data_IF_793936809779
#
_entry.id   IF_793936809779
#
_cell.length_a   1.000
_cell.length_b   1.000
_cell.length_c   1.000
_cell.angle_alpha   90.00
_cell.angle_beta   90.00
_cell.angle_gamma   90.00
#
_symmetry.space_group_name_H-M   'P 1'
#
loop_
_entity.id
_entity.type
_entity.pdbx_description
1 polymer ?
#
# COMPACT_ATOMS: atom_id res chain seq x y z
N UNK A 1 -36.01 32.88 -53.78
CA UNK A 1 -35.63 32.54 -52.12
C UNK A 1 -35.19 30.93 -52.40
N UNK A 2 -34.27 30.75 -51.71
CA UNK A 2 -33.68 29.36 -51.95
C UNK A 2 -33.09 28.37 -50.32
N UNK A 3 -33.83 27.82 -49.50
CA UNK A 3 -33.47 27.75 -48.48
C UNK A 3 -32.67 26.76 -48.37
N UNK A 4 -31.46 26.70 -48.09
CA UNK A 4 -30.05 25.75 -47.96
C UNK A 4 -30.78 24.89 -46.15
N UNK A 5 -30.26 23.29 -46.55
CA UNK A 5 -30.31 22.08 -45.29
C UNK A 5 -29.45 22.73 -44.56
N UNK A 6 -29.55 22.71 -43.27
CA UNK A 6 -28.97 23.00 -41.87
C UNK A 6 -27.75 21.26 -41.72
N UNK A 7 -26.58 21.44 -41.49
CA UNK A 7 -25.79 20.32 -41.27
C UNK A 7 -26.18 19.76 -40.14
N UNK A 8 -25.88 18.59 -40.60
CA UNK A 8 -25.81 17.46 -39.34
C UNK A 8 -24.85 17.12 -38.42
N UNK A 9 -25.52 17.58 -36.96
CA UNK A 9 -24.78 17.34 -35.49
C UNK A 9 -23.70 16.01 -35.74
N UNK A 10 -22.85 16.55 -35.69
CA UNK A 10 -21.66 15.57 -34.87
C UNK A 10 -21.79 14.60 -33.63
N UNK A 11 -22.27 13.55 -33.26
CA UNK A 11 -22.23 13.04 -32.45
C UNK A 11 -20.82 13.11 -31.56
N UNK A 12 -21.12 13.86 -30.44
CA UNK A 12 -20.34 13.31 -29.15
C UNK A 12 -20.11 11.99 -28.56
N UNK A 13 -19.04 11.81 -28.97
CA UNK A 13 -18.22 10.49 -28.51
C UNK A 13 -18.16 10.75 -27.21
N UNK A 14 -19.10 9.53 -26.42
CA UNK A 14 -18.72 9.57 -24.89
C UNK A 14 -17.27 8.96 -24.72
N UNK A 15 -16.53 10.48 -23.73
CA UNK A 15 -15.44 9.88 -23.59
C UNK A 15 -14.96 9.25 -21.88
N UNK A 16 -14.89 8.11 -22.55
CA UNK A 16 -14.79 6.82 -21.36
C UNK A 16 -13.73 7.75 -20.46
N UNK A 17 -14.32 8.10 -19.10
CA UNK A 17 -13.56 8.55 -18.24
C UNK A 17 -12.43 7.35 -17.75
N UNK A 18 -11.85 8.07 -18.42
CA UNK A 18 -9.87 7.61 -17.77
C UNK A 18 -9.69 7.61 -16.37
N UNK A 19 -10.05 6.29 -15.38
CA UNK A 19 -10.13 6.31 -14.25
C UNK A 19 -8.29 6.46 -14.15
N UNK A 20 -7.98 6.88 -13.14
CA UNK A 20 -6.58 7.05 -12.68
C UNK A 20 -6.09 5.53 -13.39
N UNK A 21 -4.92 5.45 -14.02
CA UNK A 21 -4.50 3.89 -14.20
C UNK A 21 -3.00 3.60 -12.82
N UNK A 22 -3.15 4.68 -12.16
CA UNK A 22 -2.48 4.70 -10.61
C UNK A 22 -3.06 3.96 -9.61
N UNK A 23 -2.34 3.36 -8.81
CA UNK A 23 -2.95 2.81 -7.36
C UNK A 23 -1.69 3.28 -6.46
N UNK A 24 -2.08 4.41 -5.52
CA UNK A 24 -1.27 4.55 -4.22
C UNK A 24 -1.21 4.02 -3.26
N UNK A 25 -0.27 3.10 -2.65
CA UNK A 25 0.43 2.57 -1.34
C UNK A 25 0.80 3.40 -0.26
N UNK A 26 0.22 3.99 0.68
CA UNK A 26 0.75 4.43 1.90
C UNK A 26 1.40 3.89 2.87
N UNK A 27 2.34 3.66 3.30
CA UNK A 27 3.04 2.75 4.75
C UNK A 27 2.95 3.98 5.79
N UNK A 28 2.12 3.90 7.00
CA UNK A 28 2.72 4.70 8.09
C UNK A 28 3.28 4.83 9.25
N UNK A 29 3.73 4.51 10.05
CA UNK A 29 4.43 4.92 11.20
C UNK A 29 4.39 6.08 11.78
N UNK A 30 5.56 5.67 13.32
CA UNK A 30 5.86 7.13 13.98
C UNK A 30 6.88 8.29 13.31
N UNK A 31 7.90 7.81 13.55
CA UNK A 31 8.73 8.85 12.57
C UNK A 31 9.11 8.82 11.57
N UNK A 32 9.03 7.60 10.82
CA UNK A 32 9.06 6.97 9.55
C UNK A 32 10.61 7.17 9.22
N UNK A 33 11.50 6.14 10.21
CA UNK A 33 12.51 6.41 9.73
C UNK A 33 12.74 4.87 10.30
N UNK A 34 12.16 4.02 10.61
CA UNK A 34 12.21 2.40 11.04
C UNK A 34 11.15 1.56 10.15
N UNK A 35 9.79 1.83 10.86
CA UNK A 35 9.14 1.06 9.86
C UNK A 35 7.69 0.85 8.86
N UNK A 36 7.86 1.90 8.51
CA UNK A 36 7.29 2.56 7.47
C UNK A 36 8.02 2.31 6.23
N UNK A 37 9.22 2.75 6.25
CA UNK A 37 10.26 2.79 5.10
C UNK A 37 11.05 1.11 5.21
N UNK A 38 10.50 0.38 5.92
CA UNK A 38 11.11 -1.05 5.73
C UNK A 38 9.86 -1.56 5.01
N UNK A 39 8.79 -0.87 5.21
CA UNK A 39 7.40 -1.54 4.49
C UNK A 39 7.43 -1.08 3.24
N UNK A 40 8.14 0.23 2.84
CA UNK A 40 8.17 0.53 1.72
C UNK A 40 8.33 -0.23 1.05
N UNK A 41 10.12 -0.19 1.01
CA UNK A 41 10.94 -0.99 0.20
C UNK A 41 10.67 -2.23 0.43
N UNK A 42 10.33 -2.91 1.04
CA UNK A 42 9.96 -4.17 1.12
C UNK A 42 9.22 -4.72 -0.37
N UNK A 43 7.54 -3.49 0.08
CA UNK A 43 6.98 -4.10 -0.61
C UNK A 43 7.23 -3.53 -2.67
N UNK A 44 8.00 -2.23 -2.33
CA UNK A 44 8.41 -1.69 -3.85
C UNK A 44 9.30 -3.29 -4.52
N UNK A 45 10.26 -3.68 -3.45
CA UNK A 45 10.86 -4.71 -3.74
C UNK A 45 10.10 -6.07 -4.71
N UNK A 46 8.84 -6.57 -3.54
CA UNK A 46 8.27 -7.63 -4.30
C UNK A 46 7.90 -7.55 -5.28
N UNK A 47 6.47 -6.07 -5.73
CA UNK A 47 6.26 -5.88 -6.53
C UNK A 47 6.85 -6.12 -7.88
N UNK A 48 8.00 -4.93 -7.67
CA UNK A 48 9.13 -5.15 -8.99
C UNK A 48 9.36 -6.75 -9.55
N UNK A 49 10.29 -7.57 -8.41
CA UNK A 49 10.36 -9.27 -8.68
C UNK A 49 8.78 -9.65 -9.42
N UNK A 50 7.70 -9.54 -8.92
CA UNK A 50 6.58 -10.14 -9.65
C UNK A 50 5.53 -9.32 -10.84
N UNK A 51 5.72 -8.38 -11.01
CA UNK A 51 5.27 -7.82 -11.77
C UNK A 51 6.03 -7.76 -13.38
N UNK A 52 7.34 -7.50 -12.88
CA UNK A 52 8.28 -7.80 -14.47
C UNK A 52 8.24 -6.25 -15.40
N UNK A 53 7.89 -6.75 -16.13
CA UNK A 53 7.51 -5.51 -17.16
C UNK A 53 6.36 -4.69 -17.35
N UNK A 54 5.72 -5.02 -16.29
CA UNK A 54 4.03 -4.21 -15.53
C UNK A 54 4.79 -2.61 -15.37
N UNK A 55 4.20 -1.61 -15.78
CA UNK A 55 4.56 -0.09 -15.32
C UNK A 55 4.64 0.32 -13.82
N UNK A 56 6.23 0.32 -13.27
CA UNK A 56 6.10 0.68 -11.99
C UNK A 56 5.19 2.05 -11.72
N UNK A 57 4.88 3.21 -12.75
CA UNK A 57 4.41 3.73 -11.96
C UNK A 57 2.58 3.61 -12.20
N UNK A 58 1.98 2.03 -12.24
CA UNK A 58 1.19 1.89 -12.37
C UNK A 58 0.80 1.64 -10.26
N UNK A 59 1.75 1.57 -9.57
CA UNK A 59 1.87 1.42 -7.95
C UNK A 59 2.48 1.95 -7.42
N UNK A 60 2.26 3.24 -6.76
CA UNK A 60 3.17 3.99 -6.14
C UNK A 60 3.09 3.69 -4.98
N UNK A 61 4.24 3.38 -4.32
CA UNK A 61 4.35 2.69 -2.95
C UNK A 61 5.19 3.93 -2.34
N UNK A 62 4.24 4.32 -0.87
CA UNK A 62 5.56 5.92 -0.21
C UNK A 62 4.96 5.00 1.03
N UNK A 63 5.72 6.20 2.00
CA UNK A 63 6.08 6.33 3.35
C UNK A 63 5.74 7.34 3.73
N UNK A 64 4.96 7.63 5.21
CA UNK A 64 5.34 8.86 5.75
C UNK A 64 4.81 8.76 7.54
N UNK A 65 5.44 9.70 8.11
CA UNK A 65 5.32 9.30 9.37
C UNK A 65 4.41 10.47 10.58
N UNK A 66 3.02 9.93 11.39
CA UNK A 66 2.75 10.45 12.12
C UNK A 66 3.49 11.69 12.91
N UNK A 67 4.52 11.51 13.56
CA UNK A 67 5.81 12.65 14.07
C UNK A 67 6.84 12.32 13.21
N UNK A 68 6.93 12.69 12.02
CA UNK A 68 8.00 11.90 10.65
C UNK A 68 8.82 13.25 11.32
N UNK A 69 10.18 12.23 10.90
CA UNK A 69 11.51 13.01 10.88
C UNK A 69 11.89 13.59 9.55
N UNK A 70 11.65 15.02 9.66
CA UNK A 70 11.61 15.30 8.04
C UNK A 70 12.82 15.47 7.42
N UNK A 71 13.53 14.88 6.47
CA UNK A 71 14.57 15.08 5.57
C UNK A 71 15.77 13.84 5.97
N UNK A 72 15.31 13.29 7.63
CA UNK A 72 16.24 12.10 7.77
C UNK A 72 16.41 11.11 7.33
N UNK A 73 17.62 10.50 7.36
CA UNK A 73 17.76 9.45 6.35
C UNK A 73 17.33 8.04 7.66
N UNK A 74 17.11 6.51 6.72
CA UNK A 74 16.48 5.56 7.11
C UNK A 74 17.58 5.50 8.20
N UNK A 75 16.76 4.58 9.34
CA UNK A 75 17.49 4.23 10.47
C UNK A 75 18.82 2.78 10.02
N UNK A 76 20.20 3.37 10.58
CA UNK A 76 21.39 1.97 10.00
C UNK A 76 20.70 0.33 10.66
N UNK A 77 20.14 0.30 11.45
CA UNK A 77 19.62 -0.85 11.46
C UNK A 77 18.36 -1.33 10.22
N UNK A 78 17.23 -0.29 9.97
CA UNK A 78 16.58 -0.58 9.33
C UNK A 78 17.31 -0.60 7.76
N UNK A 79 18.28 0.05 7.29
CA UNK A 79 18.75 -0.24 6.31
C UNK A 79 19.47 -1.28 6.00
N UNK A 80 20.09 -1.84 7.00
CA UNK A 80 20.86 -3.23 7.06
C UNK A 80 19.58 -4.34 7.19
N UNK A 81 18.22 -3.98 7.93
CA UNK A 81 17.56 -5.44 7.42
C UNK A 81 17.08 -5.18 5.99
N UNK A 82 17.10 -4.00 4.80
CA UNK A 82 16.49 -4.42 3.82
C UNK A 82 17.92 -4.91 2.94
N UNK A 83 19.04 -4.31 3.21
CA UNK A 83 20.25 -5.22 2.56
C UNK A 83 19.98 -6.80 3.23
N UNK A 84 19.87 -7.31 3.92
CA UNK A 84 19.61 -8.88 4.48
C UNK A 84 18.44 -8.94 3.35
N UNK A 85 17.27 -8.21 2.64
CA UNK A 85 16.33 -9.10 2.00
C UNK A 85 16.88 -8.41 0.48
N UNK A 86 17.64 -7.84 -0.20
CA UNK A 86 18.26 -7.71 -1.21
C UNK A 86 17.35 -6.61 -1.85
N UNK A 87 16.49 -5.54 -0.75
CA UNK A 87 16.14 -4.46 -0.90
C UNK A 87 16.50 -3.30 -0.95
N UNK A 88 16.66 -2.40 -1.86
CA UNK A 88 17.35 -0.95 -2.08
C UNK A 88 17.06 0.55 -1.15
N UNK A 89 17.67 0.52 -0.18
CA UNK A 89 17.11 1.68 0.83
C UNK A 89 17.91 2.74 0.36
N UNK A 90 18.94 3.28 -0.70
CA UNK A 90 18.97 4.46 -1.17
C UNK A 90 17.84 5.59 -1.61
N UNK A 91 18.37 6.76 -1.58
CA UNK A 91 17.58 7.93 -1.78
C UNK A 91 16.44 8.10 -0.81
N UNK A 92 16.30 6.93 0.05
CA UNK A 92 15.40 7.52 1.49
C UNK A 92 15.34 8.90 2.15
N UNK A 93 14.17 9.46 2.39
CA UNK A 93 14.54 10.52 3.13
C UNK A 93 13.15 10.70 3.92
N UNK A 94 13.17 10.53 5.36
CA UNK A 94 11.91 10.48 6.46
C UNK A 94 11.11 11.74 5.80
N UNK A 95 9.87 11.74 6.09
CA UNK A 95 8.89 13.01 5.78
C UNK A 95 7.43 12.54 6.30
N UNK A 96 7.28 14.43 7.25
CA UNK A 96 5.99 13.73 8.24
C UNK A 96 4.45 13.60 7.15
N UNK A 97 3.72 13.16 7.76
CA UNK A 97 2.39 12.64 7.35
C UNK A 97 1.18 14.00 6.98
N UNK A 98 1.20 14.16 5.81
CA UNK A 98 0.21 15.56 5.50
C UNK A 98 -1.04 14.71 4.90
N UNK A 99 -2.09 15.92 5.45
CA UNK A 99 -3.45 15.14 4.40
C UNK A 99 -3.58 14.91 3.57
N UNK A 100 -2.71 15.95 2.41
CA UNK A 100 -2.58 15.45 1.20
C UNK A 100 -2.11 13.89 0.68
N UNK A 101 -1.10 12.85 1.72
CA UNK A 101 -0.74 11.78 1.47
C UNK A 101 -1.81 11.14 1.78
N UNK A 102 -2.63 11.25 2.78
CA UNK A 102 -4.08 10.80 2.83
C UNK A 102 -5.01 10.68 1.69
N UNK A 103 -5.04 11.53 1.10
CA UNK A 103 -6.36 12.44 0.76
C UNK A 103 -5.73 11.41 -1.20
N UNK A 104 -4.46 11.40 -0.92
CA UNK A 104 -4.07 11.01 -2.38
C UNK A 104 -4.10 9.30 -2.65
N UNK A 105 -3.78 8.51 -1.50
CA UNK A 105 -3.70 7.57 -1.41
C UNK A 105 -5.00 6.00 -1.76
N UNK A 106 -4.54 5.37 -2.19
CA UNK A 106 -5.74 4.26 -2.28
C UNK A 106 -6.24 3.27 -0.92
N UNK A 107 -4.76 3.00 -0.55
CA UNK A 107 -4.82 2.26 0.20
C UNK A 107 -3.33 3.08 1.53
N UNK A 108 -3.79 2.83 2.58
CA UNK A 108 -3.44 3.01 3.83
C UNK A 108 -3.07 2.11 4.74
N UNK A 109 -2.12 1.42 4.60
CA UNK A 109 -1.35 0.94 5.59
C UNK A 109 -0.64 1.32 7.08
N UNK A 110 -1.18 0.87 8.20
CA UNK A 110 -0.46 1.29 9.45
C UNK A 110 0.37 0.61 9.97
N UNK A 111 1.35 0.99 10.92
CA UNK A 111 2.05 0.03 11.38
C UNK A 111 1.41 -0.77 12.78
N UNK A 112 0.48 0.50 13.46
CA UNK A 112 -0.45 0.23 14.25
C UNK A 112 -2.07 0.74 14.45
N UNK A 113 -2.94 0.05 15.66
CA UNK A 113 -4.08 0.85 15.55
C UNK A 113 -4.19 1.95 15.49
N UNK A 114 -3.34 2.66 16.77
CA UNK A 114 -3.22 4.14 16.93
C UNK A 114 -3.05 4.96 15.88
N UNK A 115 -1.77 4.34 15.09
CA UNK A 115 -1.43 5.23 13.83
C UNK A 115 -2.79 5.41 12.33
N UNK A 116 -3.15 4.41 12.71
CA UNK A 116 -4.78 3.91 11.71
C UNK A 116 -5.74 4.89 12.51
N UNK A 117 -6.28 4.90 14.06
CA UNK A 117 -6.32 6.13 14.00
C UNK A 117 -6.32 7.71 13.99
N UNK A 118 -4.95 7.53 13.83
CA UNK A 118 -4.62 9.18 13.29
C UNK A 118 -4.97 9.74 12.12
N UNK A 119 -4.71 8.67 11.28
CA UNK A 119 -4.78 8.69 10.02
C UNK A 119 -6.42 9.09 9.79
N UNK A 120 -7.39 8.01 10.18
CA UNK A 120 -8.66 8.30 10.19
C UNK A 120 -9.46 9.70 10.58
N UNK A 121 -8.61 10.14 11.58
CA UNK A 121 -9.16 11.34 12.09
C UNK A 121 -8.44 12.76 11.06
N UNK A 122 -7.76 12.90 9.99
CA UNK A 122 -6.91 13.47 9.07
C UNK A 122 -8.29 13.71 8.25
N UNK A 123 -9.44 12.78 7.64
CA UNK A 123 -9.82 12.42 6.87
C UNK A 123 -11.37 11.10 6.85
N UNK A 124 -12.23 11.75 7.12
CA UNK A 124 -13.11 10.55 7.10
C UNK A 124 -13.40 9.41 6.73
N UNK A 125 -12.99 10.01 4.99
CA UNK A 125 -13.42 9.17 3.46
C UNK A 125 -12.27 8.14 3.52
N UNK A 126 -11.07 8.59 4.54
CA UNK A 126 -9.91 7.29 4.62
C UNK A 126 -10.28 6.07 5.24
N UNK A 127 -11.41 5.70 6.36
CA UNK A 127 -11.86 4.77 7.37
C UNK A 127 -11.58 3.34 6.23
N UNK A 128 -12.29 3.50 5.06
CA UNK A 128 -13.22 2.20 4.36
C UNK A 128 -11.19 2.01 3.37
N UNK A 129 -10.77 2.76 3.54
CA UNK A 129 -9.06 1.97 3.05
C UNK A 129 -7.83 2.15 3.98
N UNK A 130 -7.91 1.91 4.93
CA UNK A 130 -6.92 2.35 6.26
C UNK A 130 -7.18 1.25 6.94
N UNK A 131 -6.25 0.28 7.08
CA UNK A 131 -5.43 -0.80 7.84
C UNK A 131 -4.29 -0.53 8.47
N UNK A 132 -3.96 -1.17 9.73
CA UNK A 132 -2.96 -1.83 9.92
C UNK A 132 -2.51 -2.81 8.42
N UNK A 133 -1.58 -3.22 8.58
CA UNK A 133 -0.47 -4.16 7.69
C UNK A 133 -0.89 -5.37 8.20
N UNK A 134 -0.90 -5.88 8.96
CA UNK A 134 -1.63 -7.11 9.73
C UNK A 134 -2.93 -7.78 9.88
N UNK A 135 -3.87 -6.42 10.14
CA UNK A 135 -5.34 -6.48 9.86
C UNK A 135 -5.74 -7.06 8.25
N UNK A 136 -4.60 -6.12 7.15
CA UNK A 136 -5.05 -6.36 5.95
C UNK A 136 -4.95 -7.37 4.99
N UNK A 137 -3.53 -7.89 5.89
CA UNK A 137 -3.59 -9.21 5.66
C UNK A 137 -3.68 -10.16 6.06
N UNK A 138 -4.60 -10.03 6.97
CA UNK A 138 -5.61 -11.16 7.65
C UNK A 138 -7.08 -11.17 6.85
N UNK A 139 -7.06 -10.33 6.65
CA UNK A 139 -8.46 -9.69 5.72
C UNK A 139 -8.28 -10.66 4.31
N UNK A 140 -7.06 -9.90 3.54
CA UNK A 140 -6.36 -10.12 2.11
C UNK A 140 -6.47 -12.10 2.14
N UNK A 141 -5.76 -12.77 3.04
CA UNK A 141 -5.79 -14.21 3.34
C UNK A 141 -7.29 -15.06 2.80
N UNK A 142 -8.29 -14.18 3.43
CA UNK A 142 -10.12 -14.74 3.29
C UNK A 142 -10.29 -14.63 2.21
N UNK A 143 -9.59 -13.83 1.19
CA UNK A 143 -10.22 -13.37 -0.06
C UNK A 143 -9.59 -14.62 -1.29
N UNK A 144 -10.62 -14.91 -2.03
CA UNK A 144 -10.74 -15.78 -2.72
C UNK A 144 -9.71 -15.18 -3.99
N UNK A 145 -8.19 -14.76 -4.93
CA UNK A 145 -7.71 -14.45 -5.51
C UNK A 145 -8.41 -14.56 -7.26
N UNK A 146 -9.28 -15.64 -7.39
CA UNK A 146 -10.26 -15.72 -8.61
C UNK A 146 -11.26 -14.75 -8.40
N UNK A 147 -11.96 -14.43 -7.40
CA UNK A 147 -13.26 -13.24 -7.75
C UNK A 147 -12.26 -11.56 -7.66
N UNK A 148 -10.97 -11.50 -7.54
CA UNK A 148 -10.51 -10.08 -8.33
C UNK A 148 -10.06 -10.44 -9.75
N UNK A 149 -9.98 -8.68 -10.58
CA UNK A 149 -10.07 -8.68 -11.56
C UNK A 149 -8.60 -9.45 -12.57
N UNK A 150 -8.86 -10.02 -13.32
CA UNK A 150 -7.43 -10.08 -14.10
C UNK A 150 -6.82 -8.97 -14.05
N UNK A 151 -5.29 -9.63 -14.51
CA UNK A 151 -4.26 -8.11 -14.44
C UNK A 151 -4.40 -7.72 -15.83
N UNK A 152 -4.83 -8.81 -17.04
CA UNK A 152 -5.09 -7.46 -18.44
C UNK A 152 -5.81 -6.47 -18.01
N UNK A 153 -6.61 -6.63 -16.70
CA UNK A 153 -7.47 -5.06 -16.46
C UNK A 153 -7.23 -3.90 -15.99
N UNK A 154 -5.71 -4.27 -16.11
CA UNK A 154 -4.98 -3.46 -14.78
C UNK A 154 -4.65 -4.48 -13.73
N UNK A 155 -3.10 -3.84 -13.27
CA UNK A 155 -2.93 -3.55 -11.57
C UNK A 155 -3.82 -3.01 -11.20
N UNK A 156 -4.37 -1.72 -11.40
CA UNK A 156 -4.60 -0.89 -10.39
C UNK A 156 -5.93 -1.28 -9.72
N UNK A 157 -6.94 -1.31 -10.89
CA UNK A 157 -8.30 -1.97 -10.71
C UNK A 157 -8.50 -3.09 -9.82
N UNK A 158 -7.40 -4.17 -10.17
CA UNK A 158 -7.42 -5.47 -9.12
C UNK A 158 -7.01 -4.82 -7.71
N UNK A 159 -6.15 -3.91 -7.54
CA UNK A 159 -5.77 -3.45 -6.49
C UNK A 159 -7.18 -2.58 -5.45
N UNK A 160 -7.60 -1.88 -6.48
CA UNK A 160 -8.91 -1.53 -5.97
C UNK A 160 -10.16 -2.28 -5.49
N UNK A 161 -10.40 -3.40 -6.08
CA UNK A 161 -11.20 -4.60 -6.15
C UNK A 161 -10.96 -5.05 -4.72
N UNK A 162 -9.61 -5.24 -4.59
CA UNK A 162 -9.04 -6.06 -3.49
C UNK A 162 -9.47 -5.04 -2.27
N UNK A 163 -9.19 -3.90 -2.37
CA UNK A 163 -9.47 -3.03 -0.92
C UNK A 163 -10.35 -3.11 -0.32
N UNK A 164 -11.89 -2.72 -1.81
CA UNK A 164 -13.24 -2.90 -1.65
C UNK A 164 -13.43 -4.54 -0.56
N UNK A 165 -13.02 -5.53 -1.33
CA UNK A 165 -13.19 -7.00 -0.75
C UNK A 165 -12.67 -6.60 0.82
N UNK A 166 -11.85 -6.34 1.05
CA UNK A 166 -11.14 -6.20 2.14
C UNK A 166 -11.43 -5.29 3.53
N UNK A 167 -12.15 -4.42 3.06
CA UNK A 167 -13.60 -3.73 3.80
C UNK A 167 -14.58 -4.00 3.91
N UNK A 168 -15.64 -5.17 2.88
CA UNK A 168 -16.49 -5.63 3.09
C UNK A 168 -16.23 -7.00 3.88
N UNK A 169 -15.18 -7.38 4.32
CA UNK A 169 -14.66 -8.58 5.20
C UNK A 169 -14.25 -7.81 6.97
N UNK A 170 -14.33 -6.71 6.55
CA UNK A 170 -13.87 -6.00 8.25
C UNK A 170 -15.36 -5.83 9.44
N UNK A 171 -14.97 -6.50 10.44
CA UNK A 171 -15.79 -6.85 11.83
C UNK A 171 -16.18 -8.42 11.57
N UNK A 172 -16.00 -9.04 10.38
CA UNK A 172 -16.46 -10.68 9.98
C UNK A 172 -15.02 -11.08 10.91
N UNK A 173 -13.99 -10.63 10.39
CA UNK A 173 -12.65 -11.42 10.55
C UNK A 173 -11.79 -10.29 11.91
N UNK A 174 -11.90 -11.11 13.09
CA UNK A 174 -11.43 -10.57 14.19
C UNK A 174 -10.28 -10.70 14.35
N UNK A 175 -9.39 -9.74 14.95
CA UNK A 175 -7.76 -10.27 15.33
C UNK A 175 -8.02 -10.92 16.79
N UNK A 176 -7.21 -12.01 16.73
CA UNK A 176 -7.34 -12.79 18.31
C UNK A 176 -7.07 -12.02 19.66
N UNK A 177 -6.58 -10.99 19.50
CA UNK A 177 -5.72 -10.02 20.53
C UNK A 177 -5.77 -8.53 20.23
N UNK A 178 -5.79 -7.34 20.56
CA UNK A 178 -5.26 -5.97 19.70
C UNK A 178 -3.96 -5.79 19.32
N UNK A 179 -2.98 -6.50 19.75
CA UNK A 179 -1.55 -7.00 19.32
C UNK A 179 -1.29 -7.33 17.97
N UNK A 180 -2.52 -8.43 18.15
CA UNK A 180 -2.24 -9.57 16.87
C UNK A 180 -1.98 -8.31 15.25
N UNK A 181 -3.02 -7.00 15.62
CA UNK A 181 -2.68 -6.07 14.46
C UNK A 181 -1.43 -5.00 14.54
N UNK A 182 -0.81 -5.40 15.53
CA UNK A 182 0.62 -4.73 15.87
C UNK A 182 1.77 -4.73 14.51
N UNK A 183 2.68 -3.85 14.37
CA UNK A 183 4.30 -4.06 14.17
C UNK A 183 4.73 -3.42 15.11
N UNK A 184 5.47 -4.20 15.97
CA UNK A 184 6.33 -3.32 17.55
C UNK A 184 7.57 -2.11 17.20
N UNK A 185 7.73 -1.26 17.53
CA UNK A 185 8.19 -0.35 17.29
C UNK A 185 9.90 -1.02 17.88
N UNK A 186 10.86 -1.17 16.72
CA UNK A 186 12.52 -1.55 17.00
C UNK A 186 13.20 -0.09 16.91
N UNK A 187 12.70 1.41 17.40
CA UNK A 187 13.57 2.02 17.53
C UNK A 187 14.34 2.35 18.67
N UNK A 188 15.86 2.34 18.55
CA UNK A 188 16.51 1.78 19.95
C UNK A 188 16.84 0.60 20.10
N UNK A 189 16.38 -0.51 19.52
CA UNK A 189 16.88 -1.91 19.68
C UNK A 189 17.75 -2.34 19.34
N UNK A 190 18.20 -3.46 19.38
CA UNK A 190 19.67 -4.07 18.53
C UNK A 190 18.80 -4.61 17.13
N UNK A 191 20.05 -5.35 15.87
CA UNK A 191 19.70 -5.39 15.17
C UNK A 191 18.95 -6.71 15.00
N UNK A 192 18.92 -7.94 15.70
CA UNK A 192 18.28 -8.75 16.11
C UNK A 192 16.98 -8.73 16.20
N UNK A 193 16.43 -7.28 16.73
CA UNK A 193 14.85 -7.35 17.09
C UNK A 193 14.51 -6.46 15.75
N UNK A 194 15.58 -5.68 14.78
CA UNK A 194 14.88 -5.19 13.39
C UNK A 194 14.75 -6.19 12.84
N UNK A 195 15.70 -7.49 12.61
CA UNK A 195 15.72 -8.43 11.85
C UNK A 195 14.26 -9.31 12.06
N UNK A 196 13.88 -9.64 13.50
CA UNK A 196 12.42 -10.49 13.66
C UNK A 196 11.55 -9.27 13.01
N UNK A 197 11.36 -7.89 13.35
CA UNK A 197 10.11 -6.79 12.78
C UNK A 197 10.32 -6.94 11.00
N UNK A 198 11.65 -7.05 10.40
CA UNK A 198 12.10 -6.84 8.79
C UNK A 198 11.41 -8.44 8.35
N UNK A 199 11.61 -9.56 8.98
CA UNK A 199 10.49 -11.05 8.72
C UNK A 199 9.32 -10.83 8.82
N UNK A 200 8.90 -10.15 9.77
CA UNK A 200 7.58 -9.95 10.33
C UNK A 200 6.38 -9.26 8.89
N UNK A 201 7.07 -8.12 8.75
CA UNK A 201 7.01 -7.29 7.93
C UNK A 201 6.34 -8.04 6.42
N UNK A 202 7.89 -8.94 5.97
CA UNK A 202 7.63 -9.57 4.80
C UNK A 202 7.08 -10.49 4.81
N UNK A 203 6.43 -10.98 5.87
CA UNK A 203 5.55 -12.47 5.79
C UNK A 203 4.20 -11.72 5.93
N UNK A 204 3.84 -10.63 6.45
CA UNK A 204 2.79 -9.59 6.45
C UNK A 204 2.25 -9.04 4.85
N UNK A 205 3.50 -8.93 4.03
CA UNK A 205 3.83 -8.30 2.75
C UNK A 205 3.06 -9.44 1.57
N UNK A 206 3.39 -10.55 2.06
CA UNK A 206 3.23 -11.61 1.21
C UNK A 206 1.93 -11.96 0.34
N UNK A 207 0.88 -12.07 1.14
CA UNK A 207 -0.10 -12.55 0.88
C UNK A 207 -0.48 -11.29 -0.03
N UNK A 208 -0.64 -9.98 0.50
CA UNK A 208 -0.96 -8.64 -0.40
C UNK A 208 -0.16 -8.40 -1.36
N UNK A 209 0.96 -9.11 -1.74
CA UNK A 209 1.47 -8.60 -2.91
C UNK A 209 1.43 -10.02 -3.59
N UNK A 210 0.88 -11.04 -3.67
CA UNK A 210 0.40 -12.40 -4.08
C UNK A 210 -0.75 -11.79 -4.50
N UNK A 211 -2.17 -11.54 -4.16
CA UNK A 211 -3.42 -10.85 -4.49
C UNK A 211 -3.32 -9.60 -5.53
N UNK A 212 -2.34 -9.06 -5.09
CA UNK A 212 -2.15 -7.45 -6.02
C UNK A 212 -1.12 -8.26 -7.65
N UNK A 213 -0.31 -9.15 -7.22
CA UNK A 213 0.06 -9.79 -8.86
C UNK A 213 -0.56 -10.84 -9.40
N UNK A 214 -1.12 -11.53 -8.73
CA UNK A 214 -1.72 -12.67 -9.04
C UNK A 214 -1.55 -14.19 -8.99
N UNK A 215 0.35 -13.66 -8.72
CA UNK A 215 1.32 -14.48 -9.18
C UNK A 215 1.94 -15.27 -7.26
N UNK A 216 1.56 -16.38 -6.77
CA UNK A 216 3.08 -16.81 -5.80
C UNK A 216 4.22 -16.52 -6.27
N UNK A 217 5.14 -16.28 -5.02
CA UNK A 217 6.20 -15.37 -5.42
C UNK A 217 7.05 -16.76 -5.35
N UNK A 218 7.99 -17.07 -5.58
CA UNK A 218 8.97 -18.07 -5.46
C UNK A 218 9.44 -18.69 -4.26
N UNK A 219 8.77 -19.91 -4.18
CA UNK A 219 9.19 -20.58 -2.97
C UNK A 219 10.78 -20.46 -1.94
N UNK A 220 10.86 -19.98 -1.13
CA UNK A 220 12.37 -19.82 -0.46
C UNK A 220 12.91 -21.32 -0.37
#
# INVERSE_FOLDING_TARGET
MASGPLPAGAGAGGGAAGGDDTFRILHVSTGNVCRSPITERLTRHALARRLGDIPASSLIVESAGTWGHEGAPMEANAAAVLADFGADASGFTGRELLDEHVIRADLVLTATRDHRAQVISMGHSAGLRTFTLKEFTRLVRAIDPATLPPLDDGVAERARALVRAAAALRGWLLAPSPDADEVHDPYGAPITFFRSIGDEISQALDPVVTALTGCAGPSR
#
